data_IF_477168597408
#
_entry.id   IF_477168597408
#
_cell.length_a   1.000
_cell.length_b   1.000
_cell.length_c   1.000
_cell.angle_alpha   90.00
_cell.angle_beta   90.00
_cell.angle_gamma   90.00
#
_symmetry.space_group_name_H-M   'P 1'
#
loop_
_entity.id
_entity.type
_entity.pdbx_description
1 polymer ?
#
# COMPACT_ATOMS: atom_id res chain seq x y z
N UNK A 1 -29.53 22.61 0.35
CA UNK A 1 -29.98 21.06 -0.09
C UNK A 1 -29.68 21.73 -1.61
N UNK A 2 -28.75 20.97 -2.50
CA UNK A 2 -29.44 20.82 -3.67
C UNK A 2 -28.04 20.35 -4.46
N UNK A 3 -27.52 19.58 -4.58
CA UNK A 3 -26.21 18.93 -5.26
C UNK A 3 -26.49 18.41 -6.81
N UNK A 4 -27.02 18.40 -7.72
CA UNK A 4 -26.98 17.72 -8.88
C UNK A 4 -27.11 18.69 -10.30
N UNK A 5 -26.12 18.55 -10.83
CA UNK A 5 -25.90 17.98 -12.03
C UNK A 5 -24.28 17.99 -12.30
N UNK A 6 -23.16 18.26 -12.15
CA UNK A 6 -21.79 17.93 -12.37
C UNK A 6 -21.53 16.46 -11.67
N UNK A 7 -21.83 16.28 -10.65
CA UNK A 7 -21.87 14.96 -9.68
C UNK A 7 -22.33 13.56 -10.31
N UNK A 8 -23.85 13.97 -10.53
CA UNK A 8 -24.54 12.56 -11.63
C UNK A 8 -23.33 12.48 -13.24
N UNK A 9 -22.95 13.09 -13.77
CA UNK A 9 -22.46 12.77 -15.23
C UNK A 9 -20.84 12.39 -14.80
N UNK A 10 -20.41 12.66 -13.64
CA UNK A 10 -19.00 12.34 -12.75
C UNK A 10 -18.96 11.10 -12.64
N UNK A 11 -20.24 9.96 -11.94
CA UNK A 11 -20.56 9.04 -11.50
C UNK A 11 -21.15 8.18 -12.39
N UNK A 12 -22.01 8.89 -13.40
CA UNK A 12 -21.86 8.15 -14.72
C UNK A 12 -20.57 7.65 -15.60
N UNK A 13 -19.62 8.72 -15.75
CA UNK A 13 -18.39 8.41 -16.00
C UNK A 13 -17.49 7.76 -15.63
N UNK A 14 -17.48 7.79 -14.35
CA UNK A 14 -16.79 6.80 -13.59
C UNK A 14 -17.07 5.11 -13.77
N UNK A 15 -18.51 4.90 -13.58
CA UNK A 15 -18.89 3.71 -14.00
C UNK A 15 -18.65 2.81 -15.46
N UNK A 16 -19.18 3.74 -16.22
CA UNK A 16 -18.47 3.65 -17.54
C UNK A 16 -17.30 3.03 -17.53
N UNK A 17 -16.49 3.96 -17.11
CA UNK A 17 -14.79 3.25 -16.77
C UNK A 17 -14.65 1.78 -16.28
N UNK A 18 -15.12 1.97 -15.49
CA UNK A 18 -14.82 0.88 -14.92
C UNK A 18 -15.80 -0.97 -15.28
N UNK A 19 -16.61 -0.93 -16.09
CA UNK A 19 -17.18 -1.13 -16.97
C UNK A 19 -16.44 -2.28 -18.17
N UNK A 20 -16.18 -0.21 -19.41
CA UNK A 20 -15.38 -0.97 -20.01
C UNK A 20 -13.72 -2.04 -19.50
N UNK A 21 -13.50 -1.63 -18.23
CA UNK A 21 -12.25 -2.69 -18.25
C UNK A 21 -12.53 -3.60 -18.00
N UNK A 22 -14.21 -4.04 -17.54
CA UNK A 22 -14.64 -5.43 -17.07
C UNK A 22 -14.46 -6.26 -18.94
N UNK A 23 -15.18 -5.38 -19.67
CA UNK A 23 -14.93 -6.35 -20.76
C UNK A 23 -13.50 -6.58 -21.69
N UNK A 24 -12.72 -6.08 -21.08
CA UNK A 24 -10.99 -6.50 -21.78
C UNK A 24 -10.43 -7.60 -21.23
N UNK A 25 -11.51 -8.29 -19.85
CA UNK A 25 -10.88 -9.37 -19.37
C UNK A 25 -11.58 -10.52 -19.98
N UNK A 26 -12.39 -10.67 -20.85
CA UNK A 26 -12.77 -11.80 -21.63
C UNK A 26 -12.39 -12.40 -22.86
N UNK A 27 -10.87 -11.44 -23.20
CA UNK A 27 -10.22 -11.76 -24.31
C UNK A 27 -8.90 -12.36 -24.25
N UNK A 28 -8.32 -11.72 -23.26
CA UNK A 28 -6.54 -11.85 -22.70
C UNK A 28 -6.52 -13.43 -22.12
N UNK A 29 -5.78 -13.99 -22.60
CA UNK A 29 -4.72 -15.00 -21.89
C UNK A 29 -4.79 -15.21 -20.92
N UNK A 30 -4.80 -16.12 -19.89
CA UNK A 30 -4.55 -16.03 -18.19
C UNK A 30 -3.11 -15.20 -18.38
N UNK A 31 -2.90 -14.47 -17.26
CA UNK A 31 -1.69 -13.74 -17.38
C UNK A 31 -0.68 -14.68 -17.40
N UNK A 32 0.51 -14.92 -18.04
CA UNK A 32 1.40 -15.98 -17.44
C UNK A 32 2.12 -15.80 -16.26
N UNK A 33 2.56 -16.75 -15.74
CA UNK A 33 3.11 -16.58 -14.26
C UNK A 33 4.43 -16.22 -14.43
N UNK A 34 5.34 -15.72 -15.28
CA UNK A 34 5.83 -13.98 -15.42
C UNK A 34 5.37 -13.00 -15.17
N UNK A 35 4.18 -12.94 -15.81
CA UNK A 35 3.60 -11.77 -15.04
C UNK A 35 2.63 -11.80 -14.18
N UNK A 36 2.00 -12.81 -13.98
CA UNK A 36 1.76 -12.99 -12.09
C UNK A 36 3.03 -12.15 -11.40
N UNK A 37 3.82 -12.98 -11.49
CA UNK A 37 5.26 -12.98 -10.64
C UNK A 37 5.76 -11.67 -10.47
N UNK A 38 5.75 -10.50 -11.87
CA UNK A 38 6.25 -9.02 -11.66
C UNK A 38 4.95 -8.43 -11.50
N UNK A 39 3.77 -8.61 -10.94
CA UNK A 39 2.74 -8.19 -10.36
C UNK A 39 3.06 -8.17 -9.29
N UNK A 40 2.82 -9.70 -8.19
CA UNK A 40 3.49 -9.88 -7.18
C UNK A 40 4.49 -9.09 -6.14
N UNK A 41 5.71 -9.05 -7.27
CA UNK A 41 7.19 -8.18 -6.78
C UNK A 41 6.65 -6.85 -6.71
N UNK A 42 6.18 -6.33 -7.83
CA UNK A 42 5.17 -4.41 -7.70
C UNK A 42 4.65 -4.53 -6.39
N UNK A 43 3.56 -5.38 -5.88
CA UNK A 43 2.72 -5.50 -4.78
C UNK A 43 3.50 -5.18 -3.58
N UNK A 44 4.41 -6.05 -3.57
CA UNK A 44 5.69 -6.34 -2.04
C UNK A 44 6.14 -5.09 -2.08
N UNK A 45 6.63 -4.57 -3.27
CA UNK A 45 7.06 -3.40 -3.20
C UNK A 45 6.62 -2.46 -2.67
N UNK A 46 5.13 -2.09 -3.33
CA UNK A 46 4.05 -1.38 -2.97
C UNK A 46 4.04 -1.39 -1.17
N UNK A 47 3.61 -2.71 -0.99
CA UNK A 47 3.37 -2.48 0.48
C UNK A 47 4.73 -2.20 1.58
N UNK A 48 5.75 -2.66 1.24
CA UNK A 48 7.42 -2.10 1.77
C UNK A 48 7.11 -0.15 1.49
N UNK A 49 7.60 0.05 0.35
CA UNK A 49 7.11 1.61 0.39
C UNK A 49 6.12 2.11 1.20
N UNK A 50 4.72 1.49 1.14
CA UNK A 50 3.70 2.02 2.27
C UNK A 50 4.06 1.87 3.77
N UNK A 51 4.80 1.00 4.34
CA UNK A 51 5.73 0.72 5.52
C UNK A 51 6.21 2.09 5.84
N UNK A 52 7.36 2.02 4.91
CA UNK A 52 8.47 2.90 5.02
C UNK A 52 8.06 5.04 5.05
N UNK A 53 6.90 4.63 4.11
CA UNK A 53 5.95 6.13 4.58
C UNK A 53 5.53 6.43 5.36
N UNK A 54 5.09 5.47 6.09
CA UNK A 54 4.27 5.28 7.48
C UNK A 54 5.28 5.37 8.69
N UNK A 55 6.55 4.45 8.79
CA UNK A 55 7.52 5.09 9.97
C UNK A 55 8.04 6.66 9.28
N UNK A 56 8.58 7.14 8.14
CA UNK A 56 8.65 8.72 7.99
C UNK A 56 7.70 9.78 8.48
N UNK A 57 6.43 9.18 8.05
CA UNK A 57 5.50 10.15 9.28
C UNK A 57 5.38 10.42 10.48
N UNK A 58 5.34 8.59 10.92
CA UNK A 58 5.94 8.74 12.68
C UNK A 58 6.86 9.19 13.07
N UNK A 59 8.05 9.22 12.05
CA UNK A 59 9.39 10.18 12.99
C UNK A 59 8.90 12.00 12.92
N UNK A 60 8.14 12.41 11.39
CA UNK A 60 7.83 13.73 11.43
C UNK A 60 6.88 14.32 12.85
N UNK A 61 5.91 13.13 13.02
CA UNK A 61 5.22 13.92 14.33
C UNK A 61 6.27 13.99 15.52
N UNK A 62 7.10 13.21 15.53
CA UNK A 62 7.53 13.16 16.61
C UNK A 62 8.66 14.10 16.94
N UNK A 63 9.21 14.43 16.04
CA UNK A 63 9.93 15.84 15.41
C UNK A 63 9.35 17.08 16.04
N UNK A 64 7.85 17.13 15.90
CA UNK A 64 6.95 18.10 15.71
C UNK A 64 6.93 18.26 17.40
N UNK A 65 6.31 17.34 17.70
CA UNK A 65 6.46 17.33 19.27
C UNK A 65 7.49 17.36 20.41
N UNK A 66 8.68 16.75 19.82
CA UNK A 66 9.51 16.92 20.62
C UNK A 66 10.06 18.53 20.15
N UNK A 67 9.95 19.22 19.45
CA UNK A 67 9.81 20.86 19.07
C UNK A 67 9.35 21.97 19.25
N UNK A 68 7.64 21.37 20.03
CA UNK A 68 7.29 21.75 21.03
C UNK A 68 7.43 21.82 22.06
N UNK A 69 8.03 20.62 22.81
CA UNK A 69 8.09 20.61 24.09
C UNK A 69 9.37 21.81 24.11
N UNK A 70 10.46 21.51 23.35
CA UNK A 70 11.85 22.70 22.90
C UNK A 70 11.10 24.05 23.32
N UNK A 71 10.39 24.39 22.35
CA UNK A 71 9.62 25.53 22.60
C UNK A 71 9.02 26.16 23.43
N UNK A 72 7.93 25.25 24.63
CA UNK A 72 7.58 25.63 25.83
C UNK A 72 8.91 25.35 26.92
N UNK A 73 9.76 25.03 27.02
CA UNK A 73 11.49 24.63 28.08
C UNK A 73 12.21 26.17 27.36
N UNK A 74 12.19 26.73 26.61
CA UNK A 74 12.87 28.04 26.08
C UNK A 74 11.77 28.94 26.19
N UNK A 75 10.69 28.95 26.47
CA UNK A 75 9.46 29.79 27.06
C UNK A 75 9.10 29.92 28.42
N UNK A 76 9.69 29.05 28.98
CA UNK A 76 9.64 28.80 30.54
C UNK A 76 8.47 28.45 30.85
N UNK A 77 7.71 27.90 29.98
CA UNK A 77 6.24 27.32 30.22
C UNK A 77 5.97 26.00 30.16
N UNK A 78 5.63 25.48 31.69
CA UNK A 78 5.23 24.38 31.50
C UNK A 78 4.84 23.39 30.44
N UNK A 79 5.75 22.33 30.65
CA UNK A 79 5.75 21.21 29.53
C UNK A 79 4.73 19.94 29.92
N UNK A 80 3.61 19.61 29.17
CA UNK A 80 2.49 18.63 29.43
C UNK A 80 3.39 17.53 29.36
N UNK A 81 2.79 16.55 30.15
CA UNK A 81 3.68 15.19 30.42
C UNK A 81 3.53 14.21 28.95
N UNK A 82 4.50 13.42 28.63
CA UNK A 82 4.31 12.48 27.26
C UNK A 82 3.55 11.56 27.47
N UNK A 83 2.67 11.57 26.99
CA UNK A 83 1.72 10.97 26.42
C UNK A 83 2.41 9.32 25.93
N UNK A 84 1.96 8.15 26.71
CA UNK A 84 2.84 6.89 26.14
C UNK A 84 2.55 6.68 24.65
N UNK A 85 3.25 7.22 23.00
CA UNK A 85 3.34 6.98 22.43
C UNK A 85 4.21 5.62 21.63
N UNK A 86 3.27 4.60 21.10
CA UNK A 86 4.12 3.25 20.75
C UNK A 86 5.48 4.10 19.47
N UNK A 87 7.03 3.77 19.51
CA UNK A 87 7.90 3.95 19.00
C UNK A 87 7.77 3.68 17.53
N UNK A 88 8.13 4.51 16.76
CA UNK A 88 8.22 4.38 15.29
C UNK A 88 9.16 2.81 14.83
N UNK A 89 8.20 2.28 14.50
CA UNK A 89 8.68 1.18 13.80
C UNK A 89 9.59 0.85 12.48
N UNK A 90 10.83 0.84 12.41
CA UNK A 90 11.38 0.47 11.17
C UNK A 90 11.21 -0.41 10.75
N UNK A 91 10.49 -0.84 8.98
CA UNK A 91 10.54 -1.60 8.24
C UNK A 91 11.43 -2.76 7.45
N UNK A 92 12.44 -2.25 7.88
CA UNK A 92 13.66 -3.03 7.40
C UNK A 92 14.26 -2.54 5.86
N UNK A 93 15.15 -2.97 5.61
CA UNK A 93 15.40 -3.78 4.45
C UNK A 93 14.25 -4.23 3.19
N UNK A 94 13.57 -3.90 2.36
CA UNK A 94 12.97 -4.89 1.63
C UNK A 94 13.58 -6.42 1.24
N UNK A 95 13.09 -7.24 1.42
CA UNK A 95 13.53 -8.92 0.88
C UNK A 95 12.33 -9.36 0.58
N UNK A 96 12.65 -9.59 -1.27
CA UNK A 96 11.52 -10.37 -1.71
C UNK A 96 11.82 -11.95 -1.81
N UNK A 97 11.59 -12.77 -1.10
CA UNK A 97 11.56 -14.01 -1.59
C UNK A 97 11.41 -14.76 -3.25
N UNK A 98 12.30 -14.61 -4.10
CA UNK A 98 11.82 -14.89 -5.44
C UNK A 98 10.99 -16.39 -5.30
N UNK A 99 9.61 -16.51 -5.44
CA UNK A 99 9.22 -17.63 -5.90
C UNK A 99 9.74 -18.81 -5.74
N UNK A 100 10.63 -19.80 -5.46
CA UNK A 100 11.09 -21.06 -5.87
C UNK A 100 9.85 -22.09 -6.69
N UNK A 101 10.31 -21.94 -8.32
CA UNK A 101 9.28 -22.19 -9.05
C UNK A 101 8.26 -24.28 -7.76
N UNK A 102 7.37 -23.83 -7.69
CA UNK A 102 6.64 -25.33 -7.23
C UNK A 102 7.29 -26.35 -7.93
N UNK A 103 7.97 -27.35 -7.93
CA UNK A 103 8.53 -28.05 -8.24
C UNK A 103 7.16 -28.98 -8.95
N UNK A 104 7.05 -29.04 -10.05
CA UNK A 104 5.63 -29.50 -11.25
C UNK A 104 5.46 -30.68 -10.31
N UNK A 105 4.22 -30.56 -10.78
CA UNK A 105 3.17 -32.02 -10.24
C UNK A 105 3.59 -32.78 -11.15
N UNK A 106 4.52 -33.90 -10.90
CA UNK A 106 4.45 -34.98 -12.06
C UNK A 106 3.25 -35.44 -12.69
N UNK A 107 3.24 -35.83 -13.87
CA UNK A 107 1.89 -35.81 -14.67
C UNK A 107 1.79 -37.35 -14.28
N UNK A 108 0.78 -37.46 -14.18
CA UNK A 108 0.42 -39.00 -13.83
C UNK A 108 0.68 -39.63 -15.29
N UNK A 109 1.02 -40.97 -14.92
CA UNK A 109 1.22 -41.77 -15.75
C UNK A 109 -0.16 -42.51 -16.10
N UNK A 110 -0.13 -43.05 -17.73
CA UNK A 110 -1.42 -43.33 -18.72
C UNK A 110 -1.07 -44.73 -18.18
N UNK A 111 -2.72 -45.58 -17.94
CA UNK A 111 -2.75 -46.77 -17.64
C UNK A 111 -4.06 -46.86 -18.58
N UNK A 112 -3.35 -47.81 -19.69
CA UNK A 112 -4.29 -48.97 -20.45
C UNK A 112 -5.49 -48.81 -20.42
#
# INVERSE_FOLDING_TARGET
MKPLPHACCALIAAVASTLAAGAAWAKLPPPSDEAKAKAAESAAKAAHAGKVANYQLCKSMDRVAAGYQAALRKAGKPVPAPVDTPACTDPGAFVYPLPVAAAAPAAPAAKK
#
